data_IF_502688238454
#
_entry.id   IF_502688238454
#
_cell.length_a   1.000
_cell.length_b   1.000
_cell.length_c   1.000
_cell.angle_alpha   90.00
_cell.angle_beta   90.00
_cell.angle_gamma   90.00
#
_symmetry.space_group_name_H-M   'P 1'
#
loop_
_entity.id
_entity.type
_entity.pdbx_description
1 polymer ?
#
# COMPACT_ATOMS: atom_id res chain seq x y z
N UNK A 1 -57.93 54.03 1.76
CA UNK A 1 -57.04 52.72 1.49
C UNK A 1 -57.19 51.65 1.04
N UNK A 2 -57.83 51.58 -0.12
CA UNK A 2 -58.50 50.77 -0.44
C UNK A 2 -58.02 49.13 -0.57
N UNK A 3 -58.49 47.94 -0.36
CA UNK A 3 -59.79 47.86 -1.11
C UNK A 3 -59.78 46.25 -1.82
N UNK A 4 -60.51 45.23 -0.89
CA UNK A 4 -60.75 44.17 -1.95
C UNK A 4 -59.92 43.04 -2.69
N UNK A 5 -60.41 42.01 -2.43
CA UNK A 5 -59.48 40.65 -3.59
C UNK A 5 -59.90 40.54 -4.78
N UNK A 6 -59.80 39.55 -5.27
CA UNK A 6 -60.10 38.11 -4.79
C UNK A 6 -59.32 37.21 -5.71
N UNK A 7 -59.62 36.15 -5.62
CA UNK A 7 -60.50 34.58 -6.48
C UNK A 7 -59.61 34.44 -7.82
N UNK A 8 -58.60 33.32 -7.88
CA UNK A 8 -59.12 31.98 -8.72
C UNK A 8 -58.78 31.87 -10.32
N UNK A 9 -58.87 31.13 -10.69
CA UNK A 9 -59.02 29.79 -12.13
C UNK A 9 -58.02 29.46 -12.51
N UNK A 10 -58.12 28.25 -12.78
CA UNK A 10 -57.90 27.46 -14.26
C UNK A 10 -58.15 28.30 -15.29
N UNK A 11 -57.54 27.91 -16.78
CA UNK A 11 -57.54 26.77 -17.79
C UNK A 11 -56.79 26.65 -18.63
N UNK A 12 -57.00 25.81 -19.44
CA UNK A 12 -56.13 24.58 -19.94
C UNK A 12 -56.03 25.52 -21.98
N UNK A 13 -55.31 24.63 -22.57
CA UNK A 13 -55.32 24.54 -24.10
C UNK A 13 -54.59 25.69 -24.69
N UNK A 14 -53.78 25.00 -26.02
CA UNK A 14 -53.25 24.32 -26.59
C UNK A 14 -52.60 24.50 -28.18
N UNK A 15 -52.42 23.50 -28.49
CA UNK A 15 -52.03 23.49 -29.58
C UNK A 15 -50.48 24.04 -30.43
N UNK A 16 -49.77 23.88 -30.71
CA UNK A 16 -49.44 23.01 -31.56
C UNK A 16 -48.39 23.90 -33.02
N UNK A 17 -47.54 23.17 -33.03
CA UNK A 17 -46.45 22.40 -34.39
C UNK A 17 -45.02 22.41 -34.13
N UNK A 18 -44.68 21.97 -35.01
CA UNK A 18 -43.14 21.93 -36.02
C UNK A 18 -42.28 21.00 -36.07
N UNK A 19 -42.06 20.27 -36.80
CA UNK A 19 -40.89 19.30 -36.64
C UNK A 19 -39.98 20.01 -36.95
N UNK A 20 -38.67 19.59 -36.36
CA UNK A 20 -36.98 19.60 -37.00
C UNK A 20 -36.67 18.03 -37.10
N UNK A 21 -36.69 17.40 -38.08
CA UNK A 21 -35.69 16.31 -38.39
C UNK A 21 -34.29 16.75 -37.92
N UNK A 22 -33.61 16.03 -37.15
CA UNK A 22 -31.81 15.86 -37.08
C UNK A 22 -31.72 14.47 -37.70
N UNK A 23 -30.86 13.81 -38.80
CA UNK A 23 -30.15 12.79 -39.27
C UNK A 23 -28.84 12.15 -38.00
N UNK A 24 -29.32 11.21 -37.94
CA UNK A 24 -27.84 10.22 -37.68
C UNK A 24 -27.02 10.54 -38.51
N UNK A 25 -25.74 11.50 -38.20
CA UNK A 25 -24.36 11.60 -37.97
C UNK A 25 -23.94 9.77 -37.74
N UNK A 26 -23.34 8.41 -39.25
CA UNK A 26 -22.48 7.14 -38.58
C UNK A 26 -21.31 7.75 -38.73
N UNK A 27 -20.77 7.83 -37.40
CA UNK A 27 -19.48 7.85 -36.89
C UNK A 27 -19.22 6.06 -36.64
N UNK A 28 -18.58 5.32 -37.37
CA UNK A 28 -18.31 3.93 -37.09
C UNK A 28 -16.77 4.29 -36.39
N UNK A 29 -16.85 4.26 -35.42
CA UNK A 29 -15.76 3.44 -34.56
C UNK A 29 -15.88 2.21 -33.68
N UNK A 30 -15.28 1.68 -34.48
CA UNK A 30 -15.44 0.43 -33.78
C UNK A 30 -14.83 0.51 -32.65
N UNK A 31 -15.82 0.25 -31.59
CA UNK A 31 -15.63 -0.46 -30.20
C UNK A 31 -15.37 -2.04 -30.20
N UNK A 32 -13.91 -2.40 -29.99
CA UNK A 32 -14.02 -3.48 -30.14
C UNK A 32 -14.55 -4.60 -28.50
N UNK A 33 -15.28 -5.40 -28.11
CA UNK A 33 -15.96 -5.98 -26.78
C UNK A 33 -14.48 -6.34 -26.23
N UNK A 34 -13.92 -5.68 -24.87
CA UNK A 34 -13.35 -7.00 -24.13
C UNK A 34 -13.22 -8.13 -24.29
N UNK A 35 -12.73 -8.81 -24.21
CA UNK A 35 -13.15 -9.84 -24.11
C UNK A 35 -12.18 -10.52 -22.31
N UNK A 36 -13.61 -11.95 -21.79
CA UNK A 36 -12.41 -11.88 -20.30
C UNK A 36 -11.65 -13.04 -21.22
N UNK A 37 -10.71 -12.85 -20.67
CA UNK A 37 -9.48 -13.76 -20.37
C UNK A 37 -9.46 -14.96 -19.67
N UNK A 38 -10.32 -15.99 -19.65
CA UNK A 38 -11.12 -16.47 -19.10
C UNK A 38 -9.40 -17.99 -19.00
N UNK A 39 -8.36 -18.11 -18.64
CA UNK A 39 -7.61 -19.25 -19.19
C UNK A 39 -7.90 -20.22 -18.04
N UNK A 40 -8.10 -21.43 -18.25
CA UNK A 40 -8.30 -22.45 -17.37
C UNK A 40 -6.90 -22.87 -16.74
N UNK A 41 -6.87 -22.57 -15.80
CA UNK A 41 -6.20 -23.52 -14.60
C UNK A 41 -6.04 -25.01 -14.76
N UNK A 42 -4.80 -25.70 -15.98
CA UNK A 42 -4.53 -27.17 -15.64
C UNK A 42 -3.56 -26.93 -14.39
N UNK A 43 -3.96 -27.94 -13.61
CA UNK A 43 -2.49 -28.44 -12.46
C UNK A 43 -1.71 -28.69 -12.83
N UNK A 44 -0.56 -28.06 -12.11
CA UNK A 44 0.85 -28.40 -12.39
C UNK A 44 0.63 -30.10 -11.85
N UNK A 45 0.85 -31.25 -12.25
CA UNK A 45 1.46 -32.38 -11.84
C UNK A 45 2.69 -32.45 -11.81
N UNK A 46 3.48 -32.75 -10.34
CA UNK A 46 5.12 -33.12 -10.33
C UNK A 46 5.47 -32.95 -9.45
N UNK A 47 5.72 -32.85 -7.87
CA UNK A 47 6.22 -33.55 -7.29
C UNK A 47 5.67 -33.50 -5.73
N UNK A 48 5.81 -35.10 -4.98
CA UNK A 48 4.52 -35.36 -4.23
C UNK A 48 5.53 -35.01 -2.61
N UNK A 49 4.97 -34.97 -2.29
CA UNK A 49 4.71 -34.73 -0.40
C UNK A 49 3.73 -34.29 0.41
N UNK A 50 2.68 -35.35 0.80
CA UNK A 50 1.20 -35.19 1.27
C UNK A 50 1.20 -34.26 2.04
N UNK A 51 0.32 -33.20 2.43
CA UNK A 51 -0.79 -32.94 3.57
C UNK A 51 -1.42 -31.80 3.52
N UNK A 52 -2.73 -32.51 3.44
CA UNK A 52 -3.88 -31.41 3.27
C UNK A 52 -4.16 -30.91 4.72
N UNK A 53 -4.27 -29.77 4.60
CA UNK A 53 -4.95 -28.56 5.40
C UNK A 53 -4.24 -28.44 6.95
N UNK A 54 -3.19 -27.56 7.03
CA UNK A 54 -2.88 -26.63 8.14
C UNK A 54 -3.06 -25.28 7.64
N UNK A 55 -4.02 -24.22 8.10
CA UNK A 55 -4.05 -23.05 8.05
C UNK A 55 -2.70 -22.43 8.89
N UNK A 56 -1.62 -22.21 8.64
CA UNK A 56 -0.61 -21.30 8.84
C UNK A 56 1.05 -21.59 8.24
N UNK A 57 1.73 -20.64 8.69
CA UNK A 57 2.91 -21.03 8.87
C UNK A 57 4.45 -21.75 9.69
N UNK A 58 4.92 -22.41 9.66
CA UNK A 58 5.78 -23.15 11.16
C UNK A 58 6.30 -22.30 11.70
N UNK A 59 6.58 -22.19 12.84
CA UNK A 59 7.38 -20.85 13.65
C UNK A 59 8.76 -21.27 13.43
N UNK A 60 9.73 -22.36 13.10
CA UNK A 60 10.58 -22.75 12.28
C UNK A 60 11.55 -22.37 10.72
N UNK A 61 10.05 -22.75 10.41
CA UNK A 61 10.24 -21.40 8.90
C UNK A 61 10.46 -20.47 8.97
N UNK A 62 9.79 -19.58 10.01
CA UNK A 62 9.67 -18.20 9.69
C UNK A 62 10.90 -17.81 10.42
N UNK A 63 11.75 -18.51 11.24
CA UNK A 63 13.13 -18.37 12.31
C UNK A 63 14.33 -18.53 11.09
N UNK A 64 14.39 -19.47 10.20
CA UNK A 64 15.51 -19.64 9.31
C UNK A 64 15.03 -18.69 8.21
N UNK A 65 13.96 -18.20 8.12
CA UNK A 65 13.52 -16.77 6.98
C UNK A 65 14.17 -15.50 7.30
N UNK A 66 14.49 -15.28 8.48
CA UNK A 66 15.19 -14.02 8.98
C UNK A 66 16.07 -14.27 9.76
N UNK A 67 17.16 -15.68 9.92
CA UNK A 67 18.18 -16.01 10.33
C UNK A 67 18.36 -15.81 12.13
N UNK A 68 17.14 -16.22 12.55
CA UNK A 68 17.02 -16.53 14.01
C UNK A 68 17.06 -17.74 14.08
N UNK A 69 17.38 -17.90 15.90
CA UNK A 69 17.70 -19.53 15.85
C UNK A 69 16.28 -20.28 16.22
N UNK A 70 15.76 -21.53 15.52
CA UNK A 70 14.97 -22.14 15.69
C UNK A 70 14.26 -22.28 16.78
N UNK A 71 13.20 -22.01 17.42
CA UNK A 71 12.77 -22.35 18.71
C UNK A 71 12.75 -23.94 18.86
N UNK A 72 12.23 -24.32 20.03
CA UNK A 72 12.79 -26.07 20.44
C UNK A 72 11.08 -26.75 19.79
N UNK A 73 10.16 -25.91 20.02
CA UNK A 73 9.26 -26.09 19.92
C UNK A 73 7.71 -25.61 18.70
N UNK A 74 8.01 -26.89 17.77
CA UNK A 74 7.05 -26.40 16.39
C UNK A 74 5.95 -25.60 16.67
N UNK A 75 5.44 -24.80 16.39
CA UNK A 75 4.29 -24.16 16.38
C UNK A 75 3.56 -23.17 14.94
N UNK A 76 2.35 -23.63 14.75
CA UNK A 76 1.66 -22.96 13.72
C UNK A 76 1.43 -21.43 13.71
N UNK A 77 1.82 -20.53 13.16
CA UNK A 77 1.29 -18.92 13.17
C UNK A 77 0.44 -18.27 11.70
N UNK A 78 -0.72 -18.26 12.15
CA UNK A 78 -1.76 -17.96 11.42
C UNK A 78 -1.87 -16.26 10.89
N UNK A 79 -1.54 -15.26 11.99
CA UNK A 79 -1.33 -14.30 11.90
C UNK A 79 -0.34 -13.07 12.22
N UNK A 80 -0.31 -12.07 12.58
CA UNK A 80 0.40 -11.25 12.98
C UNK A 80 -0.06 -9.98 14.13
N UNK A 81 0.09 -9.87 15.05
CA UNK A 81 0.27 -8.42 16.12
C UNK A 81 0.61 -8.23 16.76
N UNK A 82 1.15 -6.50 16.77
CA UNK A 82 2.20 -5.77 17.15
C UNK A 82 1.53 -5.23 18.31
N UNK A 83 0.06 -5.42 18.80
CA UNK A 83 -1.07 -4.99 20.03
C UNK A 83 -1.03 -5.93 20.67
N UNK A 84 -1.13 -6.07 21.75
CA UNK A 84 -1.42 -6.94 23.12
C UNK A 84 -2.85 -7.50 22.67
N UNK A 85 -3.63 -6.10 22.88
CA UNK A 85 -4.97 -6.01 22.76
C UNK A 85 -5.85 -6.35 21.63
N UNK A 86 -5.03 -6.31 20.68
CA UNK A 86 -5.91 -7.06 18.84
C UNK A 86 -4.70 -7.90 18.99
N UNK A 87 -3.86 -9.00 19.34
CA UNK A 87 -4.08 -9.91 19.13
C UNK A 87 -5.69 -11.58 19.32
N UNK A 88 -5.19 -11.73 17.84
CA UNK A 88 -6.24 -13.12 17.75
C UNK A 88 -5.48 -14.43 17.97
N UNK A 89 -6.82 -15.49 18.24
CA UNK A 89 -5.93 -16.73 18.55
C UNK A 89 -5.12 -17.52 16.86
N UNK A 90 -3.61 -17.51 17.24
CA UNK A 90 -2.90 -17.85 16.78
C UNK A 90 -1.89 -17.21 15.63
N UNK A 91 -2.05 -16.24 16.35
CA UNK A 91 -1.36 -14.78 15.93
C UNK A 91 0.39 -15.18 16.88
N UNK A 92 1.03 -14.43 15.70
CA UNK A 92 3.01 -14.05 16.46
C UNK A 92 2.43 -13.12 16.67
N UNK A 93 2.79 -12.69 18.27
CA UNK A 93 3.36 -11.06 18.92
C UNK A 93 4.40 -10.84 18.63
N UNK A 94 4.42 -9.54 18.00
CA UNK A 94 5.16 -9.02 17.43
C UNK A 94 5.63 -7.81 18.44
N UNK A 95 6.61 -7.81 19.76
CA UNK A 95 7.00 -7.49 21.22
C UNK A 95 8.13 -6.63 20.48
N UNK A 96 8.14 -5.51 20.69
CA UNK A 96 9.36 -4.62 19.89
C UNK A 96 9.55 -3.76 21.30
N UNK A 97 11.15 -3.33 21.02
CA UNK A 97 11.00 -2.12 22.12
C UNK A 97 10.69 -0.80 21.75
N UNK A 98 10.21 -0.60 22.36
CA UNK A 98 9.60 1.00 22.00
C UNK A 98 9.81 2.32 23.20
N UNK A 99 9.65 3.16 22.53
CA UNK A 99 10.19 4.58 23.60
C UNK A 99 10.02 4.60 24.83
N UNK A 100 8.83 3.99 25.57
CA UNK A 100 8.02 4.25 26.88
C UNK A 100 7.99 2.82 27.20
N UNK A 101 8.30 1.68 26.58
CA UNK A 101 7.77 0.27 27.51
C UNK A 101 8.06 -0.50 26.20
N UNK A 102 8.47 -1.61 26.53
CA UNK A 102 8.92 -2.79 25.49
C UNK A 102 8.17 -3.59 25.59
N UNK A 103 7.52 -4.28 24.24
CA UNK A 103 6.32 -5.00 24.03
C UNK A 103 6.11 -6.22 25.13
N UNK A 104 7.17 -7.29 25.11
CA UNK A 104 7.34 -7.94 25.81
C UNK A 104 7.03 -7.66 27.56
N UNK A 105 6.51 -6.17 27.98
CA UNK A 105 5.90 -5.90 28.97
C UNK A 105 4.48 -6.29 28.97
N UNK A 106 3.80 -6.88 27.49
CA UNK A 106 2.27 -7.35 28.00
C UNK A 106 2.47 -8.62 27.18
N UNK A 107 3.40 -9.04 27.26
CA UNK A 107 3.52 -11.02 26.75
C UNK A 107 2.00 -11.38 27.75
N UNK A 108 1.83 -11.28 28.74
CA UNK A 108 0.77 -11.95 29.35
C UNK A 108 -0.63 -11.99 28.71
N UNK A 109 -1.01 -10.59 28.80
CA UNK A 109 -1.87 -10.26 27.91
C UNK A 109 -1.95 -10.61 26.15
N UNK A 110 -1.03 -10.66 25.81
CA UNK A 110 -0.73 -11.33 24.35
C UNK A 110 -1.19 -13.12 24.31
N UNK A 111 -0.49 -13.41 25.36
CA UNK A 111 -0.46 -15.16 25.61
C UNK A 111 -2.34 -15.45 25.84
N UNK A 112 -2.67 -14.48 26.69
CA UNK A 112 -3.92 -15.01 27.71
C UNK A 112 -5.15 -14.39 26.40
N UNK A 113 -4.85 -13.74 25.23
CA UNK A 113 -5.81 -13.50 23.89
C UNK A 113 -5.51 -14.54 22.66
N UNK A 114 -4.24 -15.23 23.18
CA UNK A 114 -4.23 -16.65 21.81
C UNK A 114 -2.89 -16.31 21.33
N UNK A 115 -2.10 -15.17 21.58
CA UNK A 115 -0.57 -15.40 20.79
C UNK A 115 -0.03 -16.79 21.14
N UNK A 116 0.66 -17.21 20.20
CA UNK A 116 1.09 -18.65 20.04
C UNK A 116 2.62 -18.55 19.75
N UNK A 117 3.06 -17.64 19.60
CA UNK A 117 4.36 -17.23 19.40
C UNK A 117 4.55 -15.70 20.03
N UNK A 118 6.14 -15.20 20.06
CA UNK A 118 6.59 -13.71 19.82
C UNK A 118 7.15 -13.83 19.10
N UNK A 119 7.94 -12.37 18.38
CA UNK A 119 9.29 -11.96 17.33
C UNK A 119 9.15 -11.02 18.96
N UNK A 120 10.32 -10.99 18.95
CA UNK A 120 11.27 -9.72 19.49
C UNK A 120 12.93 -9.91 19.12
N UNK A 121 13.90 -8.59 20.47
CA UNK A 121 14.97 -8.65 20.39
C UNK A 121 15.61 -9.35 21.65
N UNK A 122 14.30 -9.55 22.71
CA UNK A 122 15.37 -10.91 23.65
C UNK A 122 13.98 -11.73 23.90
N UNK A 123 14.52 -13.00 24.20
CA UNK A 123 13.78 -14.11 24.95
C UNK A 123 12.28 -13.64 26.26
N UNK A 124 11.32 -14.25 25.73
CA UNK A 124 9.87 -13.94 26.14
C UNK A 124 9.89 -15.02 27.10
N UNK A 125 9.74 -14.62 28.43
CA UNK A 125 9.37 -15.96 29.60
C UNK A 125 7.99 -17.03 29.72
N UNK A 126 7.18 -16.19 28.85
CA UNK A 126 5.85 -16.79 28.59
C UNK A 126 5.39 -17.69 27.07
N UNK A 127 6.57 -17.00 25.74
CA UNK A 127 5.89 -17.40 24.85
C UNK A 127 7.30 -18.07 23.80
N UNK A 128 6.91 -19.39 23.17
CA UNK A 128 8.14 -19.69 22.26
C UNK A 128 8.60 -18.26 21.07
N UNK A 129 10.04 -17.49 21.62
CA UNK A 129 9.90 -16.60 20.71
C UNK A 129 11.36 -16.33 19.55
N UNK A 130 10.96 -16.00 18.54
CA UNK A 130 12.28 -15.72 17.66
C UNK A 130 12.76 -14.17 18.00
N UNK A 131 14.15 -14.43 18.38
CA UNK A 131 14.86 -13.38 18.95
C UNK A 131 15.90 -13.11 17.94
N UNK A 132 15.73 -11.86 17.58
CA UNK A 132 16.50 -11.34 16.62
C UNK A 132 17.16 -9.65 17.06
N UNK A 133 18.07 -9.14 16.55
CA UNK A 133 18.78 -8.02 17.18
C UNK A 133 18.02 -6.39 16.79
N UNK A 134 17.19 -6.80 16.16
CA UNK A 134 16.25 -5.69 15.17
C UNK A 134 14.84 -6.02 14.87
N UNK A 135 14.21 -6.10 15.86
CA UNK A 135 13.25 -7.14 14.94
C UNK A 135 11.99 -6.40 14.08
N UNK A 136 12.20 -5.07 14.36
CA UNK A 136 11.45 -4.26 13.88
C UNK A 136 11.53 -4.33 11.93
N UNK A 137 13.16 -4.47 11.44
CA UNK A 137 13.11 -4.50 10.35
C UNK A 137 12.98 -5.83 9.61
N UNK A 138 12.75 -6.75 11.05
CA UNK A 138 11.96 -8.17 9.94
C UNK A 138 10.41 -8.51 9.88
N UNK A 139 9.80 -7.43 10.58
CA UNK A 139 7.82 -7.38 11.19
C UNK A 139 7.45 -8.20 9.34
N UNK A 140 7.96 -6.49 8.49
CA UNK A 140 7.18 -6.80 7.10
C UNK A 140 7.41 -8.05 6.67
N UNK A 141 8.95 -8.55 6.48
CA UNK A 141 8.97 -9.75 6.38
C UNK A 141 8.08 -11.00 6.47
N UNK A 142 8.44 -11.22 7.65
CA UNK A 142 7.80 -12.40 8.24
C UNK A 142 6.33 -11.80 8.13
N UNK A 143 5.18 -10.88 8.53
CA UNK A 143 4.07 -10.37 8.02
C UNK A 143 4.02 -10.95 6.91
N UNK A 144 4.55 -10.59 5.77
CA UNK A 144 4.17 -11.09 4.00
C UNK A 144 4.35 -12.36 3.92
N UNK A 145 5.32 -13.33 5.02
CA UNK A 145 5.05 -14.74 4.90
C UNK A 145 4.23 -15.51 5.17
N UNK A 146 2.99 -15.38 6.61
CA UNK A 146 2.04 -15.07 7.58
C UNK A 146 1.06 -15.31 6.38
N UNK A 147 0.88 -13.93 6.03
CA UNK A 147 -0.19 -13.76 4.56
C UNK A 147 0.45 -13.75 3.60
N UNK A 148 0.85 -14.86 3.50
CA UNK A 148 1.24 -15.57 1.91
C UNK A 148 1.55 -14.42 0.98
N UNK A 149 2.15 -13.75 1.17
CA UNK A 149 2.49 -12.49 0.13
C UNK A 149 1.49 -11.57 -0.67
N UNK A 150 0.13 -12.04 0.29
CA UNK A 150 -1.31 -11.70 -0.19
C UNK A 150 -1.28 -10.21 -0.95
N UNK A 151 -0.14 -9.25 -0.92
CA UNK A 151 0.07 -8.08 -1.53
C UNK A 151 0.84 -8.07 -2.43
N UNK A 152 1.01 -9.40 -3.59
CA UNK A 152 1.74 -10.13 -4.95
C UNK A 152 0.42 -9.85 -5.73
N UNK A 153 -0.74 -10.11 -5.19
CA UNK A 153 -1.74 -10.46 -6.14
C UNK A 153 -2.30 -9.19 -6.26
N UNK A 154 -2.04 -8.04 -5.38
CA UNK A 154 -2.88 -6.49 -5.68
C UNK A 154 -1.82 -5.56 -6.21
N UNK A 155 -2.85 -4.82 -6.95
CA UNK A 155 -1.55 -3.62 -7.87
C UNK A 155 -1.26 -2.57 -6.63
N UNK A 156 -0.46 -2.36 -6.02
CA UNK A 156 -0.01 -1.43 -4.70
C UNK A 156 0.45 0.22 -5.36
N UNK A 157 -0.90 1.42 -5.18
CA UNK A 157 0.12 2.60 -5.14
C UNK A 157 0.13 3.15 -4.00
N UNK A 158 1.74 3.56 -3.63
CA UNK A 158 1.81 4.37 -2.88
C UNK A 158 1.78 5.91 -2.91
N UNK A 159 1.52 6.82 -2.38
CA UNK A 159 1.83 8.15 -2.43
C UNK A 159 2.30 8.89 -0.69
N UNK A 160 3.55 9.38 -1.48
CA UNK A 160 4.09 10.22 -0.03
C UNK A 160 4.67 11.97 -0.62
N UNK A 161 4.47 12.36 0.55
CA UNK A 161 5.00 13.62 0.37
C UNK A 161 4.75 13.94 1.73
N UNK A 162 5.11 15.80 1.76
CA UNK A 162 4.83 16.29 3.72
C UNK A 162 2.73 16.71 3.62
N UNK A 163 2.74 17.42 2.31
CA UNK A 163 1.22 17.76 2.10
C UNK A 163 0.36 16.77 1.01
N UNK A 164 -0.81 16.64 1.27
CA UNK A 164 -1.63 16.18 0.50
C UNK A 164 -1.69 15.04 -0.32
N UNK A 165 -1.07 13.91 0.75
CA UNK A 165 -1.11 12.49 0.74
C UNK A 165 -2.36 12.15 0.93
N UNK A 166 -3.14 12.28 2.21
CA UNK A 166 -4.35 11.89 1.91
C UNK A 166 -5.02 12.39 1.02
N UNK A 167 -5.35 13.58 0.56
CA UNK A 167 -6.36 13.87 -0.48
C UNK A 167 -6.24 13.01 -2.03
N UNK A 168 -4.92 13.26 -2.08
CA UNK A 168 -4.32 12.54 -3.34
C UNK A 168 -4.43 11.00 -3.89
N UNK A 169 -4.28 10.39 -2.06
CA UNK A 169 -4.65 8.63 -2.43
C UNK A 169 -6.01 8.25 -2.68
N UNK A 170 -7.31 9.02 -1.61
CA UNK A 170 -8.55 9.41 -2.04
C UNK A 170 -8.74 9.87 -3.30
N UNK A 171 -8.25 10.62 -3.89
CA UNK A 171 -8.78 10.40 -5.50
C UNK A 171 -8.21 9.91 -6.31
N UNK A 172 -6.79 9.19 -5.87
CA UNK A 172 -6.46 7.91 -7.07
C UNK A 172 -7.30 6.88 -6.47
N UNK A 173 -7.81 6.68 -5.37
CA UNK A 173 -8.73 5.29 -5.39
C UNK A 173 -10.04 5.67 -6.24
N UNK A 174 -10.82 6.76 -6.28
CA UNK A 174 -11.72 6.59 -7.14
C UNK A 174 -11.47 7.20 -8.36
N UNK A 175 -10.45 7.16 -9.19
CA UNK A 175 -9.91 7.52 -10.35
C UNK A 175 -10.11 5.83 -10.69
N UNK A 176 -8.99 5.09 -9.98
CA UNK A 176 -8.94 3.76 -10.15
C UNK A 176 -10.47 2.91 -10.20
N UNK A 177 -11.46 2.92 -9.21
CA UNK A 177 -12.71 2.32 -8.91
C UNK A 177 -13.26 2.81 -10.35
N UNK A 178 -13.17 4.31 -10.99
CA UNK A 178 -14.25 4.91 -11.99
C UNK A 178 -13.34 4.31 -13.49
N UNK A 179 -11.95 3.63 -13.23
CA UNK A 179 -11.99 2.79 -14.45
C UNK A 179 -12.28 1.51 -14.73
N UNK A 180 -12.78 1.04 -13.36
CA UNK A 180 -13.46 -0.29 -13.15
C UNK A 180 -12.87 -1.32 -12.40
N UNK A 181 -11.13 -0.59 -11.59
CA UNK A 181 -10.58 -1.57 -10.72
C UNK A 181 -11.87 -1.83 -9.24
N UNK A 182 -11.31 -2.57 -8.93
CA UNK A 182 -12.19 -3.26 -7.41
C UNK A 182 -11.14 -2.66 -6.61
N UNK A 183 -11.32 -1.36 -5.88
CA UNK A 183 -10.02 -0.54 -5.14
C UNK A 183 -10.51 -0.97 -3.42
N UNK A 184 -9.20 -0.76 -2.95
CA UNK A 184 -9.25 -0.34 -1.22
C UNK A 184 -8.21 0.57 -0.91
N UNK A 185 -8.45 1.09 -0.33
CA UNK A 185 -7.62 2.84 0.15
C UNK A 185 -7.49 2.33 2.12
N UNK A 186 -5.64 2.72 2.12
CA UNK A 186 -5.37 2.85 3.48
C UNK A 186 -4.30 4.61 3.87
N UNK A 187 -5.37 4.89 4.51
CA UNK A 187 -5.09 6.08 4.90
C UNK A 187 -5.55 6.77 6.01
N UNK A 188 -4.68 7.54 6.57
CA UNK A 188 -5.01 8.35 8.07
C UNK A 188 -6.96 8.19 8.50
N UNK A 189 -7.81 8.47 7.09
CA UNK A 189 -8.96 8.47 7.27
C UNK A 189 -9.53 7.35 7.85
N UNK A 190 -8.95 6.28 7.27
CA UNK A 190 -9.50 4.48 7.43
C UNK A 190 -8.30 3.69 6.66
N UNK A 191 -9.21 2.57 6.50
CA UNK A 191 -8.65 1.06 6.29
C UNK A 191 -10.42 0.91 5.15
N UNK A 192 -10.59 1.07 3.85
CA UNK A 192 -11.93 1.11 3.41
C UNK A 192 -11.73 0.03 2.39
N UNK A 193 -12.19 -1.23 2.00
CA UNK A 193 -12.17 -1.90 1.37
C UNK A 193 -13.12 -2.39 0.56
N UNK A 194 -13.58 -3.51 -0.28
CA UNK A 194 -14.95 -3.74 -1.30
C UNK A 194 -15.80 -4.41 0.23
N UNK A 195 -15.51 -5.07 1.06
CA UNK A 195 -16.75 -5.30 2.14
C UNK A 195 -17.03 -4.23 3.60
N UNK A 196 -16.01 -2.82 3.05
CA UNK A 196 -16.70 -1.61 4.46
C UNK A 196 -15.16 -1.10 4.75
N UNK A 197 -15.34 -0.51 5.79
CA UNK A 197 -14.36 0.48 6.06
C UNK A 197 -14.20 0.61 7.71
N UNK A 198 -12.81 0.44 8.04
CA UNK A 198 -12.74 0.76 9.18
C UNK A 198 -11.45 2.03 9.73
N UNK A 199 -11.77 2.37 11.10
CA UNK A 199 -11.01 3.43 11.40
C UNK A 199 -9.32 3.27 11.60
N UNK A 200 -8.44 4.12 11.21
CA UNK A 200 -7.41 4.01 11.14
C UNK A 200 -6.42 4.53 12.39
N UNK A 201 -5.92 3.78 13.04
CA UNK A 201 -4.58 4.13 14.55
C UNK A 201 -3.73 5.33 13.88
N UNK A 202 -3.62 5.26 12.65
CA UNK A 202 -2.37 5.93 12.28
C UNK A 202 -2.52 6.46 10.37
N UNK A 203 -1.87 7.59 9.78
CA UNK A 203 -1.82 7.35 8.89
C UNK A 203 -1.10 6.31 8.07
N UNK A 204 -0.02 5.93 8.33
CA UNK A 204 0.02 4.57 7.54
C UNK A 204 0.35 3.68 8.69
N UNK A 205 -0.58 2.79 9.23
CA UNK A 205 -0.53 1.36 10.37
C UNK A 205 0.70 1.04 10.35
N UNK A 206 1.23 0.54 11.08
CA UNK A 206 2.03 -0.80 11.28
C UNK A 206 2.23 -1.80 10.64
N UNK A 207 3.43 -2.37 10.18
CA UNK A 207 3.80 -3.20 9.25
C UNK A 207 2.89 -4.59 9.46
N UNK A 208 2.59 -5.15 10.93
CA UNK A 208 1.65 -6.17 10.78
C UNK A 208 0.13 -6.13 10.99
N UNK A 209 -0.36 -4.62 10.94
CA UNK A 209 -1.67 -4.68 10.40
C UNK A 209 -1.52 -4.57 9.01
N UNK A 210 -0.71 -3.89 8.30
CA UNK A 210 -0.35 -3.66 6.89
C UNK A 210 -0.82 -4.99 6.07
N UNK A 211 0.05 -5.41 6.44
CA UNK A 211 -0.07 -6.92 5.83
C UNK A 211 -1.03 -7.43 6.11
N UNK A 212 -1.72 -7.53 7.62
CA UNK A 212 -3.22 -8.01 7.79
C UNK A 212 -4.20 -7.63 6.57
N UNK A 213 -4.19 -6.22 6.71
CA UNK A 213 -5.13 -5.63 5.89
C UNK A 213 -4.89 -5.82 4.55
N UNK A 214 -4.05 -5.58 3.80
CA UNK A 214 -3.90 -6.15 2.34
C UNK A 214 -4.04 -7.74 2.13
N UNK A 215 -3.83 -8.32 2.68
CA UNK A 215 -4.77 -10.04 3.11
C UNK A 215 -6.02 -10.07 2.62
N UNK A 216 -6.67 -8.91 3.73
CA UNK A 216 -8.47 -8.99 4.00
C UNK A 216 -8.87 -8.21 2.46
N UNK A 217 -8.06 -7.49 2.30
CA UNK A 217 -8.67 -6.62 0.85
C UNK A 217 -8.37 -7.91 -0.17
N UNK A 218 -7.41 -8.29 -0.56
CA UNK A 218 -7.35 -9.33 -1.44
C UNK A 218 -8.19 -10.08 -1.34
N UNK A 219 -8.74 -11.01 0.17
CA UNK A 219 -9.42 -11.69 0.02
C UNK A 219 -11.28 -11.23 0.09
N UNK A 220 -11.48 -10.17 -0.09
CA UNK A 220 -12.32 -9.43 -0.12
C UNK A 220 -12.62 -9.08 -1.76
N UNK A 221 -11.47 -9.48 -2.92
CA UNK A 221 -11.80 -9.20 -4.28
C UNK A 221 -11.24 -7.98 -4.64
N UNK A 222 -10.24 -6.96 -3.85
CA UNK A 222 -9.95 -5.92 -3.95
C UNK A 222 -8.50 -6.12 -5.09
N UNK A 223 -8.32 -5.37 -6.75
CA UNK A 223 -7.38 -5.75 -7.34
C UNK A 223 -6.25 -4.55 -7.53
N UNK A 224 -6.58 -3.05 -6.69
CA UNK A 224 -5.97 -2.48 -6.17
C UNK A 224 -5.68 -1.41 -5.09
N UNK A 225 -4.57 -1.16 -4.17
CA UNK A 225 -4.64 -0.69 -3.29
C UNK A 225 -4.05 1.01 -3.52
N UNK A 226 -4.79 2.25 -3.05
CA UNK A 226 -4.32 3.13 -2.88
C UNK A 226 -3.92 3.60 -1.64
N UNK A 227 -2.51 3.27 -0.84
CA UNK A 227 -1.90 3.69 0.27
C UNK A 227 -0.91 4.77 0.57
N UNK A 228 -1.28 5.68 1.42
CA UNK A 228 -1.11 6.40 2.07
C UNK A 228 0.46 6.37 3.11
N UNK A 229 2.13 6.79 2.34
CA UNK A 229 3.06 6.48 2.90
C UNK A 229 3.44 7.30 3.70
N UNK A 230 3.24 7.51 4.56
CA UNK A 230 4.02 8.65 5.34
C UNK A 230 6.15 8.70 5.80
N UNK A 231 6.41 9.71 5.96
CA UNK A 231 7.88 8.97 6.23
C UNK A 231 8.11 8.83 7.16
N UNK A 232 7.67 8.78 8.90
CA UNK A 232 7.63 7.24 9.99
C UNK A 232 7.30 6.19 9.06
N UNK A 233 6.59 5.91 8.35
CA UNK A 233 6.14 4.62 7.96
C UNK A 233 7.14 3.78 7.14
N UNK A 234 8.19 4.94 6.70
CA UNK A 234 9.41 4.19 6.02
C UNK A 234 10.56 4.22 6.96
N UNK A 235 10.64 4.86 8.11
CA UNK A 235 11.98 4.97 9.18
C UNK A 235 11.85 4.08 9.96
N UNK A 236 10.25 3.56 10.00
CA UNK A 236 9.91 2.73 11.19
C UNK A 236 9.82 1.32 10.35
N UNK A 237 10.13 1.27 9.43
CA UNK A 237 9.40 -0.30 8.74
C UNK A 237 8.48 -0.83 9.01
N UNK A 238 6.99 0.03 8.67
CA UNK A 238 5.89 -0.30 8.42
C UNK A 238 5.85 -0.62 7.19
N UNK A 239 6.23 -0.59 6.04
CA UNK A 239 6.02 -0.70 5.04
C UNK A 239 6.90 -1.54 4.08
N UNK A 240 7.88 -2.32 4.81
CA UNK A 240 8.76 -3.17 4.34
C UNK A 240 8.12 -4.78 4.03
N UNK A 241 8.90 -5.16 3.04
CA UNK A 241 8.11 -6.59 2.42
C UNK A 241 6.97 -6.59 1.26
N UNK A 242 6.71 -5.14 0.72
CA UNK A 242 5.50 -4.55 0.25
C UNK A 242 6.45 -4.34 -1.29
N UNK A 243 5.71 -4.65 -2.18
CA UNK A 243 5.85 -4.32 -3.72
C UNK A 243 4.63 -3.26 -4.46
N UNK A 244 4.87 -2.35 -4.83
CA UNK A 244 4.72 -1.06 -5.14
C UNK A 244 4.73 -1.15 -6.78
N UNK A 245 3.49 -1.49 -7.29
CA UNK A 245 3.69 -1.15 -8.66
C UNK A 245 3.77 0.76 -9.11
N UNK A 246 3.11 1.39 -8.44
CA UNK A 246 3.59 2.99 -8.25
C UNK A 246 3.73 3.66 -7.43
N UNK A 247 4.87 4.27 -7.09
CA UNK A 247 4.75 5.39 -5.67
C UNK A 247 5.37 6.80 -6.20
N UNK A 248 4.25 7.56 -5.99
CA UNK A 248 3.60 9.21 -6.10
C UNK A 248 4.98 9.69 -5.18
N UNK A 249 5.63 10.52 -5.42
CA UNK A 249 6.16 11.96 -4.64
C UNK A 249 5.61 13.50 -4.81
N UNK A 250 4.76 13.73 -4.24
CA UNK A 250 3.96 14.81 -3.99
C UNK A 250 4.81 16.24 -3.83
N UNK A 251 5.28 16.37 -2.67
CA UNK A 251 6.28 17.42 -2.49
C UNK A 251 7.13 17.06 -1.19
N UNK A 252 7.96 18.30 -0.82
CA UNK A 252 8.73 18.13 0.38
C UNK A 252 8.72 19.72 0.43
N UNK A 253 7.89 19.78 2.11
CA UNK A 253 8.10 21.34 2.96
C UNK A 253 8.70 21.01 3.85
N UNK A 254 9.23 22.20 4.49
CA UNK A 254 10.37 21.82 6.36
C UNK A 254 9.08 21.68 7.46
N UNK A 255 8.59 20.55 7.02
CA UNK A 255 7.40 20.44 8.07
C UNK A 255 7.65 18.85 8.41
N UNK A 256 8.23 18.63 9.67
CA UNK A 256 8.74 17.43 9.83
C UNK A 256 10.19 16.84 8.61
N UNK A 257 11.19 16.38 9.48
CA UNK A 257 12.21 15.94 9.44
C UNK A 257 12.04 14.75 8.60
N UNK A 258 12.02 14.92 6.90
CA UNK A 258 11.89 13.48 6.14
C UNK A 258 13.51 13.45 6.53
N UNK A 259 13.98 12.10 7.04
CA UNK A 259 14.74 11.32 7.15
C UNK A 259 15.12 11.05 5.44
N UNK A 260 16.28 11.38 4.94
CA UNK A 260 16.69 11.09 3.72
C UNK A 260 17.74 9.68 3.73
N UNK A 261 16.77 8.69 4.57
CA UNK A 261 16.85 6.97 3.91
C UNK A 261 16.86 7.00 2.44
N UNK A 262 17.77 6.55 1.94
CA UNK A 262 17.96 6.18 0.74
C UNK A 262 17.33 5.32 0.45
N UNK A 263 15.61 5.30 -0.51
CA UNK A 263 15.12 4.54 -0.84
C UNK A 263 15.45 3.93 -2.20
N UNK A 264 16.09 2.34 -1.46
CA UNK A 264 16.47 1.41 -2.49
C UNK A 264 15.34 0.16 -2.76
N UNK A 265 14.82 0.45 -4.00
CA UNK A 265 14.09 -0.73 -3.82
C UNK A 265 14.27 -2.03 -5.03
N UNK A 266 14.80 -2.82 -4.11
CA UNK A 266 15.36 -4.07 -4.45
C UNK A 266 14.32 -5.32 -4.82
N UNK A 267 14.68 -5.72 -6.35
CA UNK A 267 14.13 -6.80 -6.91
C UNK A 267 14.79 -8.33 -7.17
N UNK A 268 14.13 -9.06 -6.24
CA UNK A 268 14.37 -10.88 -7.01
C UNK A 268 13.31 -10.88 -8.53
N UNK A 269 14.06 -11.72 -9.43
CA UNK A 269 13.36 -12.21 -11.15
C UNK A 269 12.25 -13.21 -9.98
N UNK A 270 10.67 -12.85 -10.61
CA UNK A 270 10.11 -14.33 -11.65
C UNK A 270 10.70 -14.50 -12.69
N UNK A 271 10.37 -15.89 -13.21
CA UNK A 271 10.22 -16.03 -14.93
C UNK A 271 9.41 -16.06 -15.64
N UNK A 272 7.56 -16.65 -14.93
CA UNK A 272 6.73 -16.85 -15.71
C UNK A 272 5.33 -15.67 -15.37
N UNK A 273 5.74 -14.47 -15.58
CA UNK A 273 4.36 -13.68 -15.43
C UNK A 273 4.14 -12.74 -16.59
N UNK A 274 3.31 -13.21 -17.38
CA UNK A 274 2.65 -12.26 -18.53
C UNK A 274 2.17 -10.89 -18.62
N UNK A 275 2.25 -10.53 -17.53
CA UNK A 275 2.44 -8.95 -17.00
C UNK A 275 3.40 -8.44 -16.97
N UNK A 276 3.95 -7.39 -18.16
CA UNK A 276 4.81 -6.38 -17.77
C UNK A 276 5.01 -5.65 -16.72
N UNK A 277 5.42 -6.12 -15.74
CA UNK A 277 5.68 -5.09 -14.14
C UNK A 277 6.58 -3.99 -14.65
N UNK A 278 6.11 -3.09 -15.42
CA UNK A 278 7.02 -2.22 -15.43
C UNK A 278 6.78 -1.16 -13.83
N UNK A 279 7.70 -1.08 -12.92
CA UNK A 279 7.46 -0.51 -12.10
C UNK A 279 8.01 1.27 -12.10
N UNK A 280 7.05 1.88 -11.60
CA UNK A 280 7.23 3.38 -12.54
C UNK A 280 7.16 4.29 -10.66
N UNK A 281 8.08 5.26 -11.24
CA UNK A 281 7.99 6.37 -9.77
C UNK A 281 7.49 7.52 -10.49
N UNK A 282 6.77 8.20 -9.86
CA UNK A 282 6.29 9.30 -10.43
C UNK A 282 6.64 10.84 -9.27
N UNK A 283 7.56 12.05 -9.89
CA UNK A 283 7.74 12.80 -9.14
C UNK A 283 6.72 14.24 -9.96
N UNK A 284 6.09 14.86 -8.65
CA UNK A 284 5.52 16.17 -9.27
C UNK A 284 7.25 16.83 -9.39
N UNK A 285 7.08 17.66 -10.59
CA UNK A 285 8.01 18.59 -11.00
C UNK A 285 8.03 19.98 -9.78
N UNK A 286 7.43 20.14 -8.81
CA UNK A 286 7.76 21.21 -7.61
C UNK A 286 8.39 20.66 -6.26
N UNK A 287 8.20 19.59 -6.48
CA UNK A 287 9.07 18.77 -5.60
C UNK A 287 10.52 17.86 -5.98
N UNK A 288 10.79 17.70 -7.51
CA UNK A 288 12.36 18.11 -8.05
C UNK A 288 12.85 19.52 -7.87
N UNK A 289 11.77 20.21 -7.94
CA UNK A 289 12.56 21.73 -7.39
C UNK A 289 13.44 22.01 -6.35
N UNK A 290 12.31 21.59 -5.44
CA UNK A 290 12.27 22.05 -4.02
C UNK A 290 14.07 21.07 -3.41
N UNK A 291 13.75 19.32 -4.15
CA UNK A 291 15.05 18.86 -3.69
C UNK A 291 15.89 19.36 -4.11
N UNK A 292 16.06 19.91 -5.61
CA UNK A 292 16.86 20.57 -6.19
C UNK A 292 18.13 21.98 -4.84
N UNK A 293 16.83 22.46 -4.72
CA UNK A 293 17.05 23.80 -4.58
C UNK A 293 17.78 23.45 -2.92
N UNK A 294 16.99 22.43 -2.20
CA UNK A 294 18.03 21.88 -0.87
C UNK A 294 19.37 21.52 -1.37
N UNK A 295 19.70 20.75 -2.00
CA UNK A 295 21.18 20.12 -2.54
C UNK A 295 21.88 21.55 -3.00
N UNK A 296 21.14 22.17 -4.30
CA UNK A 296 22.19 23.37 -3.51
C UNK A 296 22.54 24.23 -3.00
N UNK A 297 21.64 24.47 -2.46
CA UNK A 297 21.97 25.34 -0.92
C UNK A 297 23.11 24.88 0.33
N UNK A 298 23.29 23.61 0.27
CA UNK A 298 24.24 23.47 1.28
C UNK A 298 24.24 22.85 2.17
N UNK A 299 23.06 23.31 2.47
CA UNK A 299 21.88 22.29 4.03
C UNK A 299 22.19 21.41 5.04
N UNK A 300 23.95 21.08 4.18
CA UNK A 300 23.74 19.58 5.04
C UNK A 300 25.09 19.62 5.44
N UNK A 301 25.71 19.64 6.59
CA UNK A 301 27.36 19.54 7.03
C UNK A 301 28.08 17.84 6.39
N UNK A 302 28.88 18.53 5.60
CA UNK A 302 29.57 17.13 4.39
C UNK A 302 30.29 16.70 5.83
N UNK A 303 29.51 15.68 6.93
CA UNK A 303 30.74 15.00 7.02
C UNK A 303 32.44 14.15 6.32
N UNK A 304 33.39 14.43 6.37
CA UNK A 304 34.13 13.36 5.65
C UNK A 304 33.89 12.10 6.20
N UNK A 305 33.58 11.08 5.24
CA UNK A 305 33.22 10.25 5.62
C UNK A 305 33.14 9.61 3.76
N UNK A 306 33.54 8.51 3.24
CA UNK A 306 33.43 7.96 1.52
C UNK A 306 32.48 8.30 1.05
N UNK A 307 32.80 8.89 -0.38
CA UNK A 307 32.58 9.91 -1.31
C UNK A 307 30.78 8.59 -1.72
N UNK A 308 29.79 9.63 -2.22
CA UNK A 308 28.39 9.55 -2.47
C UNK A 308 28.76 9.19 -3.83
N UNK A 309 28.49 7.44 -4.15
CA UNK A 309 28.27 7.16 -5.52
C UNK A 309 27.59 8.44 -6.14
N UNK A 310 27.38 8.43 -6.96
CA UNK A 310 26.46 9.36 -7.94
C UNK A 310 25.33 8.79 -8.18
N UNK A 311 24.32 9.87 -7.85
CA UNK A 311 22.90 8.97 -8.43
C UNK A 311 23.21 9.36 -9.84
N UNK A 312 22.48 8.31 -10.77
CA UNK A 312 22.01 8.36 -12.34
C UNK A 312 21.35 8.95 -12.32
N UNK A 313 21.88 10.53 -12.71
CA UNK A 313 20.59 11.15 -13.16
C UNK A 313 19.90 10.77 -14.64
N UNK A 314 18.74 10.26 -14.70
CA UNK A 314 18.15 9.87 -16.27
C UNK A 314 17.43 11.28 -16.26
N UNK A 315 18.55 11.75 -17.56
CA UNK A 315 17.73 13.02 -18.33
C UNK A 315 17.19 12.70 -19.21
N UNK A 316 15.51 13.46 -18.39
CA UNK A 316 14.51 13.56 -19.29
C UNK A 316 14.53 14.25 -20.41
N UNK A 317 14.84 13.80 -21.90
CA UNK A 317 15.37 14.33 -22.95
C UNK A 317 13.73 15.04 -23.32
N UNK A 318 13.60 16.44 -23.19
CA UNK A 318 12.75 16.96 -23.52
C UNK A 318 13.09 17.22 -24.81
N UNK A 319 12.51 16.95 -26.00
CA UNK A 319 12.67 16.68 -26.86
C UNK A 319 11.51 18.31 -27.75
N UNK A 320 12.18 19.13 -28.04
CA UNK A 320 11.88 20.78 -28.65
C UNK A 320 12.74 20.60 -29.68
N UNK A 321 11.83 20.12 -31.27
CA UNK A 321 12.54 20.42 -32.21
C UNK A 321 12.21 22.05 -32.15
N UNK A 322 13.57 22.42 -33.04
CA UNK A 322 13.86 23.59 -33.72
C UNK A 322 13.46 24.12 -34.71
N UNK A 323 11.94 24.77 -34.72
CA UNK A 323 11.25 26.25 -36.20
C UNK A 323 12.32 26.72 -36.59
N UNK A 324 12.84 26.31 -37.64
CA UNK A 324 14.15 26.94 -38.72
C UNK A 324 12.50 28.64 -39.06
N UNK A 325 13.48 29.60 -38.31
CA UNK A 325 13.03 30.81 -39.39
C UNK A 325 14.66 31.07 -40.20
N UNK A 326 14.51 31.05 -41.36
CA UNK A 326 14.93 31.96 -42.46
C UNK A 326 14.10 32.60 -43.67
N UNK A 327 14.06 33.99 -44.49
CA UNK A 327 15.38 34.59 -43.95
C UNK A 327 15.17 35.92 -43.66
#
# INVERSE_FOLDING_TARGET
MDGRGPRARSARRRHGSGVARASPGQGTGRQEPHRPCGALIEPDLGRGGTSSIGVGVELNELALSIGAAPPIRSVRVTGASDDSRTVRPGDLYVALPGRRAHGLDFELEAKARGAVAALSDRASTVLPTLVVPNPRRRVGEVCARIHRFAHRDLDLYGVTGTNGKTSTTLLLGAGLAAAGDSVATMTGIGLAGPRGAEESARTTPEAATVHRTLRRFRDEGATAVALEVSSHAVTEHRVDGLRFAVMGFLNLTQDHWITTETWTVTSPRRPNCSRRTDRHALWSTSAIRTAKSWLDASIFPVGRGPRPIAMPMFAARTSSAPTSERP
#
